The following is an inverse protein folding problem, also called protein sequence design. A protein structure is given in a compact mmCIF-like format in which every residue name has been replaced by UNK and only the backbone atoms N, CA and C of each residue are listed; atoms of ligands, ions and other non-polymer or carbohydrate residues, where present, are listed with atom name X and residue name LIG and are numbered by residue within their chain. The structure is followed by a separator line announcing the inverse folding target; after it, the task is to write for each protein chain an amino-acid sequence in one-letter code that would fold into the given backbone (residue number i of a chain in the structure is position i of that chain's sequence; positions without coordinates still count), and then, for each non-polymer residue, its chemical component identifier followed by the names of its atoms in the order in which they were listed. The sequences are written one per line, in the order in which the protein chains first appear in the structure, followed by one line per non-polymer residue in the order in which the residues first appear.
data_IF_544374829108
#
_entry.id   IF_544374829108
#
_cell.length_a   1.000
_cell.length_b   1.000
_cell.length_c   1.000
_cell.angle_alpha   90.00
_cell.angle_beta   90.00
_cell.angle_gamma   90.00
#
_symmetry.space_group_name_H-M   'P 1'
#
loop_
_entity.id
_entity.type
_entity.pdbx_description
1 polymer ?
#
# COMPACT_ATOMS: atom_id res chain seq x y z
N UNK A 1 17.44 17.15 9.86
CA UNK A 1 17.22 15.66 9.96
C UNK A 1 18.24 15.60 11.35
N UNK A 2 18.08 16.02 12.46
CA UNK A 2 18.81 15.95 13.78
C UNK A 2 18.62 14.41 14.19
N UNK A 3 18.21 13.37 13.23
CA UNK A 3 17.95 12.26 14.39
C UNK A 3 17.98 11.18 12.94
N UNK A 4 18.47 11.46 11.99
CA UNK A 4 18.67 10.70 10.88
C UNK A 4 20.46 9.87 11.45
N UNK A 5 21.77 10.71 11.08
CA UNK A 5 22.40 10.14 12.24
C UNK A 5 22.25 8.74 12.92
N UNK A 6 21.27 9.35 14.27
CA UNK A 6 21.30 8.29 14.81
C UNK A 6 20.43 6.92 15.11
N UNK A 7 19.67 6.43 13.57
CA UNK A 7 19.30 5.60 12.95
C UNK A 7 20.75 4.33 13.49
N UNK A 8 20.00 3.19 14.00
CA UNK A 8 20.83 1.89 13.51
C UNK A 8 19.91 1.38 12.70
N UNK A 9 20.65 0.33 11.40
CA UNK A 9 20.30 -0.42 10.57
C UNK A 9 19.91 -1.32 11.07
N UNK A 10 19.21 -2.27 10.56
CA UNK A 10 18.08 -3.56 11.22
C UNK A 10 18.53 -4.27 9.63
N UNK A 11 18.62 -5.37 10.38
CA UNK A 11 18.26 -6.64 9.33
C UNK A 11 16.46 -6.98 9.28
N UNK A 12 16.48 -7.41 8.50
CA UNK A 12 14.82 -8.01 8.36
C UNK A 12 14.69 -9.15 9.61
N UNK A 13 15.16 -9.96 9.98
CA UNK A 13 15.11 -10.87 11.35
C UNK A 13 15.17 -9.61 12.58
N UNK A 14 15.92 -9.22 12.52
CA UNK A 14 15.54 -7.61 13.85
C UNK A 14 14.53 -6.95 13.80
N UNK A 15 14.35 -6.73 12.62
CA UNK A 15 13.18 -5.50 12.59
C UNK A 15 11.87 -6.47 12.88
N UNK A 16 11.45 -7.68 12.45
CA UNK A 16 10.36 -8.26 13.04
C UNK A 16 10.23 -8.76 14.28
N UNK A 17 11.65 -8.57 15.23
CA UNK A 17 12.03 -9.02 16.84
C UNK A 17 11.24 -7.37 17.52
N UNK A 18 12.08 -6.56 16.89
CA UNK A 18 11.43 -4.84 17.70
C UNK A 18 10.33 -4.70 17.20
N UNK A 19 9.45 -5.26 16.32
CA UNK A 19 8.31 -4.61 15.98
C UNK A 19 6.95 -5.71 17.12
N UNK A 20 7.20 -7.16 17.15
CA UNK A 20 7.01 -7.78 18.03
C UNK A 20 7.34 -7.90 19.39
N UNK A 21 8.51 -6.83 20.35
CA UNK A 21 8.24 -6.30 21.23
C UNK A 21 7.83 -4.81 21.43
N UNK A 22 7.12 -4.45 20.62
CA UNK A 22 6.49 -3.16 20.05
C UNK A 22 4.57 -3.48 20.23
N UNK A 23 4.29 -4.44 20.10
CA UNK A 23 3.16 -5.50 20.14
C UNK A 23 2.56 -4.55 18.45
N UNK A 24 3.11 -4.08 17.56
CA UNK A 24 2.35 -3.64 16.41
C UNK A 24 2.21 -4.59 15.06
N UNK A 25 1.97 -4.67 14.63
CA UNK A 25 1.62 -5.42 12.79
C UNK A 25 2.70 -5.03 11.82
N UNK A 26 2.54 -5.78 10.92
CA UNK A 26 3.61 -5.88 10.05
C UNK A 26 3.57 -5.48 8.46
N UNK A 27 3.96 -4.86 8.29
CA UNK A 27 3.73 -4.44 6.30
C UNK A 27 4.89 -4.26 5.88
N UNK A 28 6.28 -5.70 5.16
CA UNK A 28 7.20 -5.08 4.77
C UNK A 28 7.16 -5.03 3.68
N UNK A 29 8.00 -4.30 2.85
CA UNK A 29 7.88 -4.33 1.01
C UNK A 29 9.19 -5.20 1.37
N UNK A 30 9.13 -6.38 0.30
CA UNK A 30 10.12 -6.62 -0.61
C UNK A 30 11.10 -5.87 -1.65
N UNK A 31 11.55 -5.06 -1.26
CA UNK A 31 12.14 -4.30 -2.22
C UNK A 31 12.59 -4.94 -3.86
N UNK A 32 12.00 -3.84 -4.93
CA UNK A 32 12.62 -4.42 -6.12
C UNK A 32 14.30 -4.69 -5.93
N UNK A 33 14.80 -6.19 -6.47
CA UNK A 33 16.35 -5.62 -6.67
C UNK A 33 17.10 -4.72 -7.24
N UNK A 34 18.19 -3.91 -6.72
CA UNK A 34 18.90 -3.15 -7.48
C UNK A 34 20.16 -3.65 -8.24
N UNK A 35 20.06 -5.12 -8.08
CA UNK A 35 21.43 -5.98 -8.57
C UNK A 35 20.74 -7.11 -9.47
N UNK A 36 21.33 -7.53 -10.30
CA UNK A 36 20.63 -8.47 -11.73
C UNK A 36 20.46 -9.39 -10.47
N UNK A 37 19.11 -10.31 -11.04
CA UNK A 37 18.43 -11.52 -10.23
C UNK A 37 19.07 -12.62 -11.28
N UNK A 38 19.60 -14.19 -10.96
CA UNK A 38 19.94 -14.32 -9.81
C UNK A 38 20.62 -13.76 -9.31
N UNK A 39 20.87 -13.31 -7.87
CA UNK A 39 22.49 -13.11 -7.05
C UNK A 39 23.00 -14.05 -7.03
N UNK A 40 24.74 -13.68 -7.41
CA UNK A 40 25.68 -14.67 -7.17
C UNK A 40 25.05 -15.95 -7.81
N UNK A 41 24.27 -16.17 -8.78
CA UNK A 41 24.57 -16.89 -9.71
C UNK A 41 23.23 -18.25 -9.33
N UNK A 42 22.95 -17.97 -8.39
CA UNK A 42 21.70 -18.72 -7.59
C UNK A 42 21.15 -18.19 -6.90
N UNK A 43 20.77 -17.28 -6.19
CA UNK A 43 19.64 -16.35 -5.36
C UNK A 43 18.73 -15.78 -6.21
N UNK A 44 17.74 -16.56 -6.30
CA UNK A 44 16.39 -15.73 -7.65
C UNK A 44 15.68 -15.44 -6.54
N UNK A 45 15.12 -14.43 -7.42
CA UNK A 45 13.64 -13.31 -7.14
C UNK A 45 12.58 -14.12 -6.60
N UNK A 46 12.50 -15.29 -6.92
CA UNK A 46 11.64 -15.90 -5.72
C UNK A 46 12.21 -17.05 -4.34
N UNK A 47 13.47 -17.33 -4.61
CA UNK A 47 14.34 -17.21 -3.40
C UNK A 47 13.77 -15.89 -2.65
N UNK A 48 14.14 -14.99 -2.87
CA UNK A 48 14.54 -13.63 -2.30
C UNK A 48 12.46 -13.51 -1.53
N UNK A 49 11.67 -13.35 -2.54
CA UNK A 49 10.26 -13.65 -1.95
C UNK A 49 9.91 -14.45 -0.71
N UNK A 50 10.80 -15.81 -1.12
CA UNK A 50 10.19 -16.45 -0.45
C UNK A 50 11.02 -16.82 1.24
N UNK A 51 12.12 -16.14 1.07
CA UNK A 51 12.96 -15.68 2.17
C UNK A 51 12.32 -14.43 3.11
N UNK A 52 11.93 -13.68 2.55
CA UNK A 52 10.83 -12.33 3.58
C UNK A 52 9.67 -13.23 4.33
N UNK A 53 9.04 -14.73 3.76
CA UNK A 53 7.52 -14.92 4.07
C UNK A 53 8.35 -16.07 5.75
N UNK A 54 9.50 -16.72 4.66
CA UNK A 54 10.63 -17.64 5.84
C UNK A 54 10.44 -16.79 7.53
N UNK A 55 11.03 -15.82 6.92
CA UNK A 55 11.41 -14.65 8.26
C UNK A 55 10.10 -14.32 9.35
N UNK A 56 9.10 -14.49 9.02
CA UNK A 56 8.06 -14.39 9.88
C UNK A 56 7.63 -15.53 10.59
N UNK A 57 7.40 -16.69 9.46
CA UNK A 57 7.25 -18.23 10.35
C UNK A 57 8.40 -18.76 11.50
N UNK A 58 9.54 -17.99 10.90
CA UNK A 58 10.57 -18.64 12.18
C UNK A 58 10.29 -18.04 13.24
N UNK A 59 10.14 -16.29 13.25
CA UNK A 59 10.04 -15.77 14.29
C UNK A 59 8.22 -15.97 15.38
N UNK A 60 7.73 -16.71 14.15
CA UNK A 60 6.06 -17.15 14.82
C UNK A 60 5.47 -15.86 14.99
N UNK A 61 5.51 -15.14 13.94
CA UNK A 61 4.27 -14.23 13.68
C UNK A 61 2.73 -14.85 12.88
N UNK A 62 2.06 -14.27 13.42
CA UNK A 62 0.71 -15.07 12.67
C UNK A 62 0.17 -14.59 11.63
N UNK A 63 0.26 -14.84 10.18
CA UNK A 63 -0.14 -14.25 8.98
C UNK A 63 -1.50 -13.29 9.59
N UNK A 64 -2.37 -13.48 10.12
CA UNK A 64 -3.19 -12.23 9.99
C UNK A 64 -3.18 -11.17 10.52
N UNK A 65 -1.04 -11.08 11.06
CA UNK A 65 -0.30 -9.69 11.43
C UNK A 65 0.31 -9.53 10.28
N UNK A 66 0.65 -9.87 9.41
CA UNK A 66 1.26 -9.40 8.46
C UNK A 66 0.85 -9.40 6.90
N UNK A 67 1.22 -8.04 6.22
CA UNK A 67 0.56 -7.73 4.85
C UNK A 67 2.14 -7.57 4.38
N UNK A 68 2.21 -8.67 3.88
CA UNK A 68 3.54 -8.58 2.91
C UNK A 68 3.48 -7.91 1.53
N UNK A 69 4.31 -6.89 1.25
CA UNK A 69 4.13 -5.77 0.01
C UNK A 69 5.36 -5.98 -0.98
N UNK A 70 4.84 -6.01 -2.34
CA UNK A 70 5.97 -6.12 -2.97
C UNK A 70 4.92 -5.45 -4.90
N UNK A 71 5.84 -4.41 -5.06
CA UNK A 71 6.10 -3.91 -6.63
C UNK A 71 5.56 -5.13 -7.91
N UNK A 72 6.47 -5.85 -7.99
CA UNK A 72 6.79 -7.54 -8.55
C UNK A 72 5.24 -8.12 -8.01
N UNK A 73 4.27 -7.94 -9.33
CA UNK A 73 3.18 -9.03 -8.97
C UNK A 73 3.77 -10.28 -9.06
N UNK A 74 4.56 -10.59 -9.64
CA UNK A 74 5.43 -12.25 -9.46
C UNK A 74 5.23 -12.84 -7.91
N UNK A 75 5.81 -11.97 -7.19
CA UNK A 75 6.08 -12.03 -5.47
C UNK A 75 4.68 -12.07 -5.13
N UNK A 76 3.73 -11.57 -5.02
CA UNK A 76 2.06 -11.65 -4.36
C UNK A 76 1.79 -13.15 -4.76
N UNK A 77 2.06 -13.11 -6.23
CA UNK A 77 1.17 -14.50 -6.55
C UNK A 77 2.33 -15.83 -6.52
N UNK A 78 3.16 -15.40 -5.90
CA UNK A 78 4.25 -16.58 -5.43
C UNK A 78 4.08 -16.59 -3.59
N UNK A 79 3.62 -15.65 -3.21
CA UNK A 79 2.94 -15.83 -2.08
C UNK A 79 1.52 -16.18 -1.56
N UNK A 80 1.10 -16.04 -2.64
CA UNK A 80 -1.04 -16.54 -2.75
C UNK A 80 -0.93 -17.87 -2.71
N UNK A 81 0.24 -18.47 -3.70
CA UNK A 81 0.46 -19.77 -4.17
C UNK A 81 0.84 -20.80 -2.83
N UNK A 82 2.31 -20.09 -2.56
CA UNK A 82 2.94 -20.90 -1.71
C UNK A 82 2.76 -20.85 -0.38
N UNK A 83 2.50 -19.58 0.30
CA UNK A 83 2.42 -19.27 1.39
C UNK A 83 0.46 -18.64 1.56
N UNK A 84 -0.57 -19.66 1.31
CA UNK A 84 -1.53 -18.95 1.38
C UNK A 84 -2.26 -18.41 2.61
N UNK A 85 -1.65 -18.66 3.47
CA UNK A 85 -2.15 -18.03 4.79
C UNK A 85 -1.41 -16.35 4.69
N UNK A 86 -0.23 -16.18 4.51
CA UNK A 86 0.43 -14.86 4.42
C UNK A 86 -0.51 -13.96 3.07
N UNK A 87 -0.61 -14.78 2.10
CA UNK A 87 -1.00 -14.47 0.46
C UNK A 87 -2.45 -13.77 0.52
N UNK A 88 -3.06 -14.13 1.28
CA UNK A 88 -4.46 -13.45 1.39
C UNK A 88 -4.70 -11.97 2.34
N UNK A 89 -3.34 -11.54 2.34
CA UNK A 89 -2.64 -10.42 3.01
C UNK A 89 -1.82 -9.24 2.05
N UNK A 90 -1.04 -10.47 1.19
CA UNK A 90 -0.08 -10.12 0.42
C UNK A 90 -0.90 -8.78 -0.94
N UNK A 91 -0.51 -7.57 -0.33
CA UNK A 91 0.03 -5.83 -1.50
C UNK A 91 0.22 -5.90 -2.39
N UNK A 92 -0.52 -6.23 -3.55
CA UNK A 92 0.56 -5.86 -5.30
C UNK A 92 0.36 -4.20 -4.67
N UNK A 93 1.44 -3.69 -4.83
CA UNK A 93 1.58 -2.23 -4.72
C UNK A 93 1.63 -1.42 -6.46
N UNK A 94 0.85 -1.20 -6.70
CA UNK A 94 0.20 -0.62 -8.20
C UNK A 94 0.52 0.65 -8.69
N UNK A 95 2.28 0.52 -9.33
CA UNK A 95 2.64 1.80 -9.78
C UNK A 95 2.38 1.99 -11.52
N UNK A 96 1.43 0.54 -12.09
CA UNK A 96 1.07 0.95 -13.39
C UNK A 96 0.37 2.44 -13.92
N UNK A 97 0.71 2.42 -15.32
CA UNK A 97 -0.41 3.94 -15.79
C UNK A 97 -1.50 3.57 -15.47
N UNK A 98 -2.51 4.74 -15.48
CA UNK A 98 -3.88 4.47 -15.24
C UNK A 98 -4.38 4.40 -16.78
N UNK A 99 -4.08 3.67 -17.48
CA UNK A 99 -4.63 3.33 -19.48
C UNK A 99 -5.43 2.48 -18.67
N UNK A 100 -6.44 2.20 -19.88
CA UNK A 100 -8.06 1.32 -20.10
C UNK A 100 -7.58 -0.43 -19.44
N UNK A 101 -6.59 -1.08 -19.90
CA UNK A 101 -6.35 -2.37 -19.47
C UNK A 101 -5.47 -2.62 -18.81
N UNK A 102 -4.89 -1.26 -17.38
CA UNK A 102 -5.00 -1.30 -16.11
C UNK A 102 -6.03 -1.07 -14.94
N UNK A 103 -7.06 -0.06 -15.45
CA UNK A 103 -7.76 0.18 -14.34
C UNK A 103 -9.30 -0.54 -14.88
N UNK A 104 -9.58 -1.20 -16.07
CA UNK A 104 -10.90 -2.23 -16.26
C UNK A 104 -11.35 -2.79 -14.99
N UNK A 105 -12.42 -3.04 -15.08
CA UNK A 105 -13.41 -4.01 -14.30
C UNK A 105 -12.41 -5.74 -14.54
N UNK A 106 -12.30 -6.15 -15.95
CA UNK A 106 -11.77 -7.24 -16.66
C UNK A 106 -10.04 -7.39 -15.91
N UNK A 107 -9.27 -6.18 -15.97
CA UNK A 107 -8.35 -6.16 -15.29
C UNK A 107 -7.75 -6.73 -14.29
N UNK A 108 -9.14 -6.12 -13.15
CA UNK A 108 -9.32 -6.05 -11.81
C UNK A 108 -9.45 -7.67 -11.68
N UNK A 109 -10.33 -8.11 -12.15
CA UNK A 109 -11.00 -9.63 -12.02
C UNK A 109 -9.52 -10.47 -12.67
N UNK A 110 -8.74 -9.56 -13.64
CA UNK A 110 -7.55 -11.49 -13.62
C UNK A 110 -6.76 -10.97 -12.82
N UNK A 111 -6.03 -9.76 -11.62
CA UNK A 111 -5.49 -10.37 -10.83
C UNK A 111 -6.16 -10.42 -9.64
N UNK A 112 -7.72 -10.63 -8.96
CA UNK A 112 -8.18 -10.85 -8.68
C UNK A 112 -8.56 -12.89 -8.59
N UNK A 113 -7.82 -13.19 -9.98
CA UNK A 113 -7.80 -14.56 -10.40
C UNK A 113 -6.66 -15.09 -10.32
N UNK A 114 -5.60 -14.15 -9.92
CA UNK A 114 -4.01 -14.75 -9.58
C UNK A 114 -3.84 -15.12 -8.41
N UNK A 115 -4.83 -14.55 -7.21
CA UNK A 115 -4.77 -15.05 -6.15
C UNK A 115 -4.59 -13.60 -5.78
N UNK A 116 -4.04 -12.07 -6.42
CA UNK A 116 -4.38 -10.92 -5.22
C UNK A 116 -5.64 -10.54 -4.58
N UNK A 117 -5.59 -10.16 -3.54
CA UNK A 117 -6.65 -10.04 -2.76
C UNK A 117 -6.71 -8.54 -2.15
N UNK A 118 -5.24 -8.08 -1.80
CA UNK A 118 -5.04 -6.85 -1.55
C UNK A 118 -4.05 -6.16 -2.92
N UNK A 119 -4.49 -4.40 -3.20
CA UNK A 119 -3.82 -3.89 -3.93
C UNK A 119 -3.53 -2.60 -3.10
N UNK A 120 -2.08 -2.00 -3.15
CA UNK A 120 -1.76 -0.62 -2.68
C UNK A 120 -1.65 0.37 -4.03
N UNK A 121 -2.25 1.15 -4.12
CA UNK A 121 -2.00 2.41 -5.21
C UNK A 121 -1.80 3.45 -4.36
N UNK A 122 -1.23 4.51 -5.36
CA UNK A 122 -1.21 5.64 -5.08
C UNK A 122 -2.36 6.33 -4.61
N UNK A 123 -2.63 7.32 -3.82
CA UNK A 123 -3.85 8.20 -3.40
C UNK A 123 -4.29 8.43 -4.98
N UNK A 124 -3.90 9.32 -5.82
CA UNK A 124 -4.64 9.64 -6.63
C UNK A 124 -5.08 9.12 -7.95
N UNK A 125 -4.75 7.78 -7.60
CA UNK A 125 -5.39 6.44 -8.62
C UNK A 125 -6.46 6.39 -8.28
N UNK A 126 -7.07 6.42 -7.28
CA UNK A 126 -8.46 6.11 -6.53
C UNK A 126 -9.56 7.36 -6.37
N UNK A 127 -8.96 8.47 -6.57
CA UNK A 127 -9.59 9.68 -6.47
C UNK A 127 -9.93 10.57 -8.24
N UNK A 128 -10.49 11.30 -7.97
CA UNK A 128 -11.08 11.69 -9.21
C UNK A 128 -11.94 13.26 -8.63
N UNK A 129 -11.97 14.26 -9.40
CA UNK A 129 -13.12 15.58 -9.43
C UNK A 129 -14.41 14.86 -9.92
N UNK A 130 -15.50 15.12 -9.37
CA UNK A 130 -16.87 15.31 -10.06
C UNK A 130 -16.54 16.44 -10.78
N UNK A 131 -18.52 16.83 -11.76
CA UNK A 131 -18.19 18.31 -12.48
C UNK A 131 -18.87 19.04 -11.66
N UNK A 132 -19.06 18.88 -9.72
CA UNK A 132 -18.89 19.75 -9.29
C UNK A 132 -17.41 20.23 -8.50
N UNK A 133 -16.50 19.80 -9.08
CA UNK A 133 -15.11 19.73 -8.13
C UNK A 133 -14.79 19.26 -6.92
N UNK A 134 -16.06 17.60 -6.45
CA UNK A 134 -15.60 17.33 -5.45
C UNK A 134 -14.84 16.33 -5.54
N UNK A 135 -14.35 15.53 -5.01
CA UNK A 135 -12.92 14.23 -4.59
C UNK A 135 -14.75 13.27 -4.36
N UNK A 136 -14.36 12.29 -5.68
CA UNK A 136 -15.17 11.22 -5.35
C UNK A 136 -14.06 10.06 -5.55
N UNK A 137 -13.86 8.97 -5.56
CA UNK A 137 -14.04 7.62 -6.09
C UNK A 137 -13.77 7.73 -7.42
N UNK A 138 -12.04 6.92 -7.99
CA UNK A 138 -12.45 6.58 -9.52
C UNK A 138 -13.02 5.79 -10.29
N UNK A 139 -12.63 5.57 -11.58
CA UNK A 139 -13.05 4.00 -11.81
C UNK A 139 -12.07 3.00 -12.00
N UNK A 140 -10.91 3.43 -11.75
CA UNK A 140 -10.13 2.62 -10.51
C UNK A 140 -10.58 2.03 -9.64
N UNK A 141 -10.95 2.65 -8.53
CA UNK A 141 -11.53 2.31 -7.41
C UNK A 141 -12.83 1.43 -7.27
N UNK A 142 -13.74 1.65 -7.97
CA UNK A 142 -14.81 1.38 -8.61
C UNK A 142 -14.49 0.01 -9.16
N UNK A 143 -13.87 -0.02 -10.36
CA UNK A 143 -13.47 -1.62 -10.52
C UNK A 143 -12.65 -2.25 -9.73
N UNK A 144 -11.93 -1.81 -8.57
CA UNK A 144 -11.26 -2.67 -7.98
C UNK A 144 -12.28 -3.38 -7.03
N UNK A 145 -13.16 -2.46 -6.63
CA UNK A 145 -14.39 -2.94 -5.17
C UNK A 145 -14.65 -3.92 -6.34
N UNK A 146 -15.54 -3.65 -7.41
CA UNK A 146 -16.57 -4.60 -8.03
C UNK A 146 -15.38 -5.60 -8.09
N UNK A 147 -14.19 -5.85 -8.54
CA UNK A 147 -12.73 -7.57 -8.68
C UNK A 147 -13.33 -8.05 -7.28
N UNK A 148 -13.73 -7.00 -6.27
CA UNK A 148 -13.59 -7.96 -4.55
C UNK A 148 -12.26 -7.81 -4.02
N UNK A 149 -11.12 -6.85 -5.04
CA UNK A 149 -10.33 -6.41 -4.40
C UNK A 149 -10.14 -5.47 -2.95
N UNK A 150 -9.30 -5.10 -2.04
CA UNK A 150 -9.38 -4.48 -0.60
C UNK A 150 -8.53 -3.96 -1.35
N UNK A 151 -8.35 -2.12 -0.96
CA UNK A 151 -7.25 -1.58 -1.69
C UNK A 151 -6.54 -0.71 -0.24
N UNK A 152 -5.17 -0.30 0.30
CA UNK A 152 -4.46 0.12 1.03
C UNK A 152 -3.79 1.40 0.09
N UNK A 153 -4.07 2.48 0.54
CA UNK A 153 -3.88 4.09 0.15
C UNK A 153 -2.10 4.24 0.19
N UNK A 154 -1.56 4.68 -0.83
CA UNK A 154 -0.31 5.21 -0.40
C UNK A 154 -0.11 6.28 -1.54
N UNK A 155 0.40 7.65 -0.41
CA UNK A 155 0.63 8.33 0.52
C UNK A 155 -0.32 9.82 0.74
N UNK A 156 0.09 10.53 2.25
CA UNK A 156 -0.72 11.58 2.29
C UNK A 156 -0.27 12.82 2.22
N UNK A 157 1.53 12.45 2.62
CA UNK A 157 2.07 13.60 2.99
C UNK A 157 3.79 14.10 2.46
N UNK A 158 3.55 12.97 1.37
CA UNK A 158 5.08 12.73 0.97
C UNK A 158 5.55 13.76 -0.68
N UNK A 159 4.68 14.33 -1.27
CA UNK A 159 4.84 15.54 -2.74
C UNK A 159 4.87 16.42 -2.47
N UNK A 160 4.38 17.29 -1.45
CA UNK A 160 4.84 18.41 -1.66
C UNK A 160 2.93 19.27 -0.61
N UNK A 161 3.28 20.83 -0.58
CA UNK A 161 2.56 21.20 0.09
C UNK A 161 1.31 21.28 -0.38
N UNK A 162 -0.18 21.10 0.59
CA UNK A 162 -1.29 20.82 0.07
C UNK A 162 -1.89 22.65 -0.16
N UNK A 163 -1.11 23.91 0.21
CA UNK A 163 -1.27 24.84 -0.06
C UNK A 163 -1.26 25.35 -1.27
N UNK A 164 -0.52 24.54 -2.38
CA UNK A 164 0.02 24.63 -3.85
C UNK A 164 -0.38 23.12 -4.28
N UNK A 165 -1.84 22.76 -3.93
CA UNK A 165 -2.02 21.66 -4.90
C UNK A 165 -1.35 19.64 -3.91
N UNK A 166 -1.05 19.93 -3.74
CA UNK A 166 -0.46 18.28 -2.72
C UNK A 166 0.45 17.84 -3.53
N UNK A 167 1.13 18.32 -4.92
CA UNK A 167 1.96 17.51 -5.80
C UNK A 167 1.38 15.95 -6.59
N UNK A 168 2.48 15.32 -6.70
CA UNK A 168 2.22 14.08 -7.46
C UNK A 168 1.22 13.31 -6.58
N UNK A 169 1.09 13.08 -5.22
CA UNK A 169 0.09 12.37 -4.78
C UNK A 169 -1.76 12.38 -4.84
N UNK A 170 -1.43 13.77 -5.04
CA UNK A 170 -2.58 14.91 -5.14
C UNK A 170 -3.12 14.96 -6.51
N UNK A 171 -2.47 14.81 -7.74
CA UNK A 171 -2.35 15.63 -9.04
C UNK A 171 -4.10 15.09 -9.57
N UNK A 172 -4.57 14.21 -9.63
CA UNK A 172 -5.82 13.72 -9.84
C UNK A 172 -6.77 14.78 -9.55
N UNK A 173 -6.69 15.53 -8.48
CA UNK A 173 -7.67 15.98 -7.51
C UNK A 173 -7.17 17.50 -7.39
N UNK A 174 -6.18 17.85 -7.75
CA UNK A 174 -5.03 18.86 -7.44
C UNK A 174 -6.01 20.27 -7.27
N UNK A 175 -7.22 20.67 -8.14
CA UNK A 175 -7.96 22.10 -7.75
C UNK A 175 -8.97 21.74 -6.69
N UNK A 176 -9.31 20.80 -6.16
CA UNK A 176 -9.65 20.75 -4.44
C UNK A 176 -9.09 20.88 -3.15
N UNK A 177 -7.22 20.81 -3.74
CA UNK A 177 -6.64 20.85 -2.56
C UNK A 177 -5.92 22.30 -2.55
N UNK A 178 -6.31 22.84 -1.10
CA UNK A 178 -6.13 24.40 -1.41
C UNK A 178 -5.50 24.46 0.25
N UNK A 179 -5.44 23.82 1.17
CA UNK A 179 -4.97 23.69 2.66
C UNK A 179 -4.33 22.85 3.56
N UNK A 180 -3.85 22.57 4.41
CA UNK A 180 -3.58 21.11 4.97
C UNK A 180 -4.75 20.31 5.45
N UNK A 181 -6.00 21.20 5.78
CA UNK A 181 -7.26 20.55 6.22
C UNK A 181 -7.87 19.39 5.38
N UNK A 182 -7.84 19.71 4.19
CA UNK A 182 -8.14 19.24 2.70
C UNK A 182 -7.41 17.57 2.76
N UNK A 183 -6.80 17.37 3.44
CA UNK A 183 -6.27 15.77 3.65
C UNK A 183 -7.20 15.57 4.23
N UNK A 184 -7.71 15.65 5.13
CA UNK A 184 -8.87 15.37 6.51
C UNK A 184 -10.01 14.68 5.35
N UNK A 185 -10.33 15.90 4.28
CA UNK A 185 -11.12 15.53 3.26
C UNK A 185 -10.95 14.55 2.66
N UNK A 186 -9.60 14.19 1.88
CA UNK A 186 -9.14 12.67 1.47
C UNK A 186 -9.29 11.92 1.68
N UNK A 187 -8.90 12.07 3.39
CA UNK A 187 -8.84 10.32 4.42
C UNK A 187 -10.52 10.22 4.35
N UNK A 188 -11.34 11.16 4.31
CA UNK A 188 -12.80 10.59 4.08
C UNK A 188 -13.49 9.98 3.47
N UNK A 189 -13.24 10.75 2.18
CA UNK A 189 -13.21 9.98 1.12
C UNK A 189 -12.52 8.64 1.03
N UNK A 190 -11.38 8.08 0.82
CA UNK A 190 -10.63 7.20 0.73
C UNK A 190 -10.83 6.30 2.04
N UNK A 191 -11.46 6.35 3.32
CA UNK A 191 -12.17 5.79 4.31
C UNK A 191 -13.57 5.09 3.94
N UNK A 192 -14.27 6.26 3.82
CA UNK A 192 -16.02 5.95 3.49
C UNK A 192 -16.64 5.46 2.04
N UNK A 193 -16.06 6.33 1.30
CA UNK A 193 -16.23 6.02 -0.26
C UNK A 193 -15.72 5.45 -1.11
N UNK A 194 -14.13 5.30 -1.33
CA UNK A 194 -13.35 4.37 -1.91
C UNK A 194 -13.34 2.71 -0.93
N UNK A 195 -13.17 3.15 0.59
CA UNK A 195 -13.57 1.94 1.41
C UNK A 195 -12.40 1.28 1.73
N UNK A 196 -11.18 2.06 1.57
CA UNK A 196 -9.89 1.70 1.81
C UNK A 196 -9.64 0.64 3.06
N UNK A 197 -8.94 -0.45 3.57
CA UNK A 197 -8.62 -0.92 4.68
C UNK A 197 -7.30 -0.67 5.66
N UNK A 198 -6.61 0.23 4.59
CA UNK A 198 -5.51 0.87 5.61
C UNK A 198 -5.06 2.34 4.51
N UNK A 199 -4.05 3.17 5.10
CA UNK A 199 -3.89 3.90 4.55
C UNK A 199 -1.88 4.20 5.25
N UNK A 200 -1.35 4.39 4.29
CA UNK A 200 -0.34 4.79 4.47
C UNK A 200 0.66 6.17 4.74
N UNK A 201 0.81 6.57 5.64
CA UNK A 201 1.41 7.81 6.05
C UNK A 201 2.44 7.97 7.28
N UNK A 202 3.29 9.17 6.68
CA UNK A 202 4.79 9.39 6.98
C UNK A 202 4.14 10.29 8.86
N UNK A 203 3.04 10.67 8.94
CA UNK A 203 2.50 11.23 9.86
C UNK A 203 1.05 10.33 10.90
N UNK A 204 1.48 9.61 11.17
CA UNK A 204 0.74 8.77 11.99
C UNK A 204 -0.66 9.42 12.91
N UNK A 205 -0.02 10.53 13.43
CA UNK A 205 -1.37 11.23 14.28
C UNK A 205 -2.38 11.44 13.08
N UNK A 206 -1.89 12.08 11.84
CA UNK A 206 -2.97 12.89 11.01
C UNK A 206 -3.83 11.55 10.76
N UNK A 207 -3.98 10.34 10.67
CA UNK A 207 -4.77 9.49 10.46
C UNK A 207 -5.27 8.76 11.64
N UNK A 208 -4.39 8.92 12.63
CA UNK A 208 -4.63 8.88 14.14
C UNK A 208 -6.10 9.85 14.86
N UNK A 209 -6.04 10.89 14.33
CA UNK A 209 -6.93 11.83 14.86
C UNK A 209 -8.30 11.78 14.11
N UNK A 210 -8.23 11.19 12.66
CA UNK A 210 -9.35 11.19 12.36
C UNK A 210 -9.93 10.14 12.14
N UNK A 211 -9.06 8.84 12.30
CA UNK A 211 -9.87 7.58 13.00
C UNK A 211 -10.64 7.89 14.23
N UNK A 212 -10.01 8.54 15.46
CA UNK A 212 -10.57 8.89 16.64
C UNK A 212 -11.58 10.06 16.69
N UNK A 213 -11.80 10.80 15.76
CA UNK A 213 -12.84 12.01 15.52
C UNK A 213 -13.99 11.18 14.72
N UNK A 214 -14.03 10.10 13.88
CA UNK A 214 -15.14 9.12 13.15
C UNK A 214 -15.80 7.97 13.87
N UNK A 215 -14.93 7.79 15.02
CA UNK A 215 -15.53 6.82 15.87
C UNK A 215 -16.74 7.09 17.00
N UNK A 216 -17.04 8.53 16.78
CA UNK A 216 -18.31 8.63 17.87
C UNK A 216 -19.04 8.72 17.44
#
# INVERSE_FOLDING_TARGET
NLYATNGTLLSHKESIQLFKQLGVKYTPELKTPVVSMPYQGNYTQAAYARQMIQDYIDAGIKPADVWPQSFLLGDVVLWAKEFPAYGQQAVFLDERDNTADVTSLAAMQSLYSKGVRVIGPAAWKMLTLDAQKKIVPSDYAKNAKAAGLKMIAWSLERSGPLNTGGGWYYQSITPAINNDGDMYTVIDVLAKDVGVIGIFTDWPATVTYYDNCMKQ
#
